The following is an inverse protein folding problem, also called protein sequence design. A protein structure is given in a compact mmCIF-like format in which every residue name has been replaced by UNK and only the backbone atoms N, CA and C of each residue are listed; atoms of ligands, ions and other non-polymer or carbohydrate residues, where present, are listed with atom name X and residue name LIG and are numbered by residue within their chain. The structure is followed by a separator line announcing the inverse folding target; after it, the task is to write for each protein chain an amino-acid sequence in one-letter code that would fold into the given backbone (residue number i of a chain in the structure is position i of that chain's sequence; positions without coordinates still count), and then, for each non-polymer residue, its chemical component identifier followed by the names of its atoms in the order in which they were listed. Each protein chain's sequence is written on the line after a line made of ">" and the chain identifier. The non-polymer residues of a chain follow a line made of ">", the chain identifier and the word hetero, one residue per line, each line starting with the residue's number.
data_IF_780884753079
#
_entry.id   IF_780884753079
#
_cell.length_a   1.000
_cell.length_b   1.000
_cell.length_c   1.000
_cell.angle_alpha   90.00
_cell.angle_beta   90.00
_cell.angle_gamma   90.00
#
_symmetry.space_group_name_H-M   'P 1'
#
loop_
_entity.id
_entity.type
_entity.pdbx_description
1 polymer ?
#
# COMPACT_ATOMS: atom_id res chain seq x y z
N UNK A 1 -29.37 -17.47 -18.50
CA UNK A 1 -30.02 -16.27 -19.38
C UNK A 1 -29.91 -15.06 -18.27
N UNK A 2 -29.49 -14.01 -19.08
CA UNK A 2 -29.25 -12.51 -18.51
C UNK A 2 -28.92 -12.35 -16.63
N UNK A 3 -28.04 -11.34 -16.60
CA UNK A 3 -27.42 -9.89 -17.16
C UNK A 3 -26.42 -9.94 -15.86
N UNK A 4 -25.03 -9.78 -16.59
CA UNK A 4 -23.99 -8.38 -15.37
C UNK A 4 -24.84 -6.85 -15.62
N UNK A 5 -24.25 -6.02 -14.56
CA UNK A 5 -23.15 -4.75 -14.99
C UNK A 5 -22.19 -4.80 -14.29
N UNK A 6 -21.21 -4.80 -14.89
CA UNK A 6 -20.26 -3.74 -14.89
C UNK A 6 -20.85 -2.29 -15.03
N UNK A 7 -20.68 -1.60 -13.46
CA UNK A 7 -20.48 -0.39 -13.12
C UNK A 7 -19.51 0.11 -12.30
N UNK A 8 -18.35 0.98 -12.92
CA UNK A 8 -17.31 1.66 -12.68
C UNK A 8 -16.88 1.08 -11.69
N UNK A 9 -15.79 0.67 -12.26
CA UNK A 9 -14.00 1.20 -11.86
C UNK A 9 -13.85 2.64 -12.44
N UNK A 10 -13.19 3.59 -11.22
CA UNK A 10 -12.59 4.56 -11.99
C UNK A 10 -13.23 5.64 -12.04
N UNK A 11 -13.31 6.99 -10.72
CA UNK A 11 -12.75 8.35 -11.05
C UNK A 11 -12.70 8.18 -9.62
N UNK A 12 -11.29 8.37 -8.86
CA UNK A 12 -10.23 9.57 -9.64
C UNK A 12 -10.99 10.96 -9.65
N UNK A 13 -11.17 11.08 -8.17
CA UNK A 13 -11.98 12.99 -8.21
C UNK A 13 -10.54 13.52 -7.36
N UNK A 14 -9.92 14.36 -8.24
CA UNK A 14 -8.65 15.11 -7.56
C UNK A 14 -9.03 15.99 -6.48
N UNK A 15 -8.63 16.32 -4.90
CA UNK A 15 -9.27 17.43 -4.05
C UNK A 15 -8.16 18.71 -4.98
N UNK A 16 -9.04 19.74 -5.19
CA UNK A 16 -8.80 20.94 -5.31
C UNK A 16 -9.52 21.63 -4.34
N UNK A 17 -9.14 22.98 -3.76
CA UNK A 17 -9.30 23.05 -2.30
C UNK A 17 -10.82 23.44 -1.80
N UNK A 18 -11.38 23.21 -1.00
CA UNK A 18 -12.43 23.28 -0.17
C UNK A 18 -11.90 23.65 1.49
N UNK A 19 -12.25 24.76 1.84
CA UNK A 19 -12.35 24.94 3.23
C UNK A 19 -12.21 24.56 4.30
N UNK A 20 -11.46 24.42 5.07
CA UNK A 20 -11.82 23.62 6.80
C UNK A 20 -12.69 23.32 7.04
N UNK A 21 -13.37 22.39 6.96
CA UNK A 21 -13.78 21.37 8.11
C UNK A 21 -13.03 20.96 8.89
N UNK A 22 -13.38 21.26 10.39
CA UNK A 22 -12.19 20.12 11.53
C UNK A 22 -13.42 19.32 11.26
N UNK A 23 -13.05 18.16 11.11
CA UNK A 23 -13.50 17.04 11.16
C UNK A 23 -13.28 16.99 13.24
N UNK A 24 -14.72 16.64 13.67
CA UNK A 24 -14.44 16.22 14.98
C UNK A 24 -13.89 15.11 15.22
N UNK A 25 -12.90 15.68 16.43
CA UNK A 25 -11.85 14.83 16.58
C UNK A 25 -12.58 13.41 17.37
N UNK A 26 -12.31 12.27 16.31
CA UNK A 26 -12.21 10.88 17.00
C UNK A 26 -12.03 10.42 18.39
N UNK A 27 -12.57 10.07 19.23
CA UNK A 27 -12.45 9.96 20.38
C UNK A 27 -11.13 9.02 20.45
N UNK A 28 -10.33 10.08 21.17
CA UNK A 28 -8.71 9.67 21.07
C UNK A 28 -8.37 7.87 21.45
N UNK A 29 -7.70 7.35 20.14
CA UNK A 29 -7.90 5.84 20.36
C UNK A 29 -6.92 5.70 21.80
N UNK A 30 -7.84 4.96 22.30
CA UNK A 30 -7.00 4.10 23.74
C UNK A 30 -6.10 3.77 24.04
N UNK A 31 -4.77 4.10 25.00
CA UNK A 31 -3.56 3.85 24.86
C UNK A 31 -3.31 2.17 24.86
N UNK A 32 -2.67 1.76 23.69
CA UNK A 32 -2.87 0.53 23.96
C UNK A 32 -1.79 -0.17 25.06
N UNK A 33 -2.55 -1.64 25.46
CA UNK A 33 -1.98 -2.19 27.07
C UNK A 33 -0.50 -2.60 25.94
N UNK A 34 0.22 -3.15 27.25
CA UNK A 34 1.66 -3.76 26.98
C UNK A 34 1.12 -4.92 25.70
N UNK A 35 -0.18 -5.80 26.41
CA UNK A 35 -0.36 -7.19 25.40
C UNK A 35 -0.63 -6.47 24.07
N UNK A 36 -1.45 -5.79 24.17
CA UNK A 36 -2.28 -5.76 22.42
C UNK A 36 -0.60 -4.28 21.94
N UNK A 37 0.40 -4.40 22.82
CA UNK A 37 1.29 -3.86 21.97
C UNK A 37 2.01 -4.83 20.82
N UNK A 38 2.82 -5.73 22.12
CA UNK A 38 2.91 -7.27 21.63
C UNK A 38 2.62 -8.11 20.69
N UNK A 39 1.28 -8.08 20.85
CA UNK A 39 0.23 -9.03 19.63
C UNK A 39 0.51 -8.01 18.43
N UNK A 40 0.37 -6.62 18.18
CA UNK A 40 0.79 -5.65 17.32
C UNK A 40 2.13 -5.83 16.37
N UNK A 41 3.18 -5.82 17.48
CA UNK A 41 4.69 -6.33 17.07
C UNK A 41 4.91 -7.40 16.35
N UNK A 42 4.11 -8.34 16.75
CA UNK A 42 4.18 -9.85 16.74
C UNK A 42 3.11 -10.09 15.33
N UNK A 43 2.12 -9.62 15.16
CA UNK A 43 1.46 -9.51 13.84
C UNK A 43 2.18 -8.85 12.90
N UNK A 44 2.78 -7.77 12.77
CA UNK A 44 3.73 -6.81 12.14
C UNK A 44 4.84 -7.50 11.68
N UNK A 45 5.37 -8.15 12.96
CA UNK A 45 6.93 -9.31 12.52
C UNK A 45 6.11 -10.05 11.04
N UNK A 46 5.28 -10.94 12.09
CA UNK A 46 4.91 -12.48 10.64
C UNK A 46 4.26 -11.78 9.40
N UNK A 47 3.57 -10.57 9.24
CA UNK A 47 3.13 -9.70 8.07
C UNK A 47 1.86 -10.35 8.58
N UNK A 48 1.24 -10.54 9.43
CA UNK A 48 -0.24 -10.58 9.57
C UNK A 48 -0.86 -9.58 9.83
N UNK A 49 -3.05 -10.09 9.81
CA UNK A 49 -3.68 -9.27 9.74
C UNK A 49 -2.95 -8.29 11.33
N UNK A 50 -3.36 -7.16 10.94
CA UNK A 50 -3.00 -6.20 12.39
C UNK A 50 -5.05 -6.09 13.15
N UNK A 51 -5.07 -6.24 14.37
CA UNK A 51 -5.91 -5.63 15.22
C UNK A 51 -6.92 -4.19 14.62
N UNK A 52 -8.10 -4.02 14.40
CA UNK A 52 -8.51 -2.98 13.99
C UNK A 52 -8.95 -2.22 15.37
N UNK A 53 -9.16 -1.27 15.15
CA UNK A 53 -9.32 0.01 15.95
C UNK A 53 -9.24 0.19 17.49
N UNK A 54 -7.71 -0.18 17.16
CA UNK A 54 -6.42 0.27 18.28
C UNK A 54 -5.35 1.42 18.20
N UNK A 55 -5.07 2.49 17.84
CA UNK A 55 -3.27 3.12 17.88
C UNK A 55 -2.70 2.10 17.89
N UNK A 56 -1.79 1.22 16.84
CA UNK A 56 -0.39 1.29 16.76
C UNK A 56 0.77 2.18 17.02
N UNK A 57 1.83 1.82 17.70
CA UNK A 57 2.78 2.70 17.96
C UNK A 57 3.71 2.90 16.75
N UNK A 58 3.48 1.81 16.08
CA UNK A 58 4.47 1.55 14.60
C UNK A 58 3.75 2.66 13.54
N UNK A 59 4.60 3.70 13.55
CA UNK A 59 3.39 4.81 12.51
C UNK A 59 3.92 4.67 11.46
N UNK A 60 3.08 3.71 10.75
CA UNK A 60 2.94 3.84 9.46
C UNK A 60 3.70 2.70 8.68
N UNK A 61 4.44 2.54 7.42
CA UNK A 61 4.72 1.70 6.88
C UNK A 61 6.41 1.87 7.11
N UNK A 62 6.42 0.59 7.87
CA UNK A 62 8.07 0.42 8.96
C UNK A 62 9.49 0.39 7.56
N UNK A 63 10.52 0.55 7.97
CA UNK A 63 11.49 0.35 6.94
C UNK A 63 11.66 -0.81 5.74
N UNK A 64 11.27 -1.64 6.19
CA UNK A 64 10.68 -3.34 5.53
C UNK A 64 10.31 -2.88 4.75
N UNK A 65 9.17 -2.40 4.83
CA UNK A 65 7.90 -2.35 3.62
C UNK A 65 8.41 -1.04 2.77
N UNK A 66 9.28 -0.24 3.10
CA UNK A 66 9.65 0.51 2.07
C UNK A 66 11.07 0.64 0.86
N UNK A 67 11.82 -0.62 1.65
CA UNK A 67 12.79 -1.24 1.11
C UNK A 67 12.02 -2.41 -0.06
N UNK A 68 10.92 -3.17 0.64
CA UNK A 68 10.01 -3.72 -0.29
C UNK A 68 9.81 -3.48 -1.42
N UNK A 69 8.93 -1.84 -1.16
CA UNK A 69 8.60 -1.25 -2.35
C UNK A 69 9.71 -0.93 -3.46
N UNK A 70 10.64 -0.45 -2.90
CA UNK A 70 12.00 -0.09 -3.75
C UNK A 70 12.41 -1.48 -4.64
N UNK A 71 12.60 -2.42 -4.06
CA UNK A 71 13.23 -3.45 -4.28
C UNK A 71 12.55 -3.92 -5.60
N UNK A 72 11.06 -3.85 -5.43
CA UNK A 72 9.89 -4.53 -6.58
C UNK A 72 9.81 -3.37 -7.65
N UNK A 73 10.12 -1.80 -7.40
CA UNK A 73 10.05 -0.93 -8.75
C UNK A 73 11.70 -1.07 -9.26
N UNK A 74 12.62 -1.90 -8.46
CA UNK A 74 13.64 -1.87 -9.09
C UNK A 74 14.26 -3.09 -10.10
N UNK A 75 12.73 -4.25 -9.56
CA UNK A 75 12.90 -4.94 -10.88
C UNK A 75 12.12 -5.15 -11.75
N UNK A 76 11.00 -4.19 -11.65
CA UNK A 76 9.95 -3.63 -12.70
C UNK A 76 11.09 -3.07 -13.77
N UNK A 77 11.43 -2.05 -13.43
CA UNK A 77 12.79 -1.00 -14.33
C UNK A 77 14.11 -2.04 -15.06
N UNK A 78 14.18 -3.08 -14.04
CA UNK A 78 15.35 -4.02 -14.63
C UNK A 78 14.17 -5.28 -15.50
N UNK A 79 13.24 -5.36 -15.53
CA UNK A 79 12.45 -6.13 -16.81
C UNK A 79 12.45 -4.94 -17.94
N UNK A 80 11.97 -3.34 -17.47
CA UNK A 80 11.70 -2.67 -18.76
C UNK A 80 13.18 -2.29 -20.05
N UNK A 81 14.27 -2.15 -19.07
CA UNK A 81 15.49 -1.41 -19.40
C UNK A 81 16.20 -2.33 -20.22
N UNK A 82 17.14 -3.62 -19.69
CA UNK A 82 17.71 -4.67 -19.87
C UNK A 82 16.71 -5.51 -20.58
N UNK A 83 15.44 -6.53 -20.41
CA UNK A 83 14.97 -6.94 -20.54
C UNK A 83 13.95 -6.60 -22.02
N UNK A 84 13.64 -5.43 -22.39
CA UNK A 84 12.99 -5.57 -23.38
C UNK A 84 14.41 -5.10 -24.78
N UNK A 85 15.02 -3.93 -23.99
CA UNK A 85 16.46 -3.38 -25.09
C UNK A 85 16.75 -4.92 -25.50
N UNK A 86 16.95 -6.17 -24.57
CA UNK A 86 18.19 -7.22 -25.24
C UNK A 86 16.92 -8.33 -26.35
N UNK A 87 15.15 -8.42 -25.34
CA UNK A 87 14.52 -8.81 -26.54
C UNK A 87 14.41 -8.30 -27.80
N UNK A 88 13.94 -7.03 -28.12
CA UNK A 88 13.73 -6.05 -29.63
C UNK A 88 15.10 -5.97 -30.06
N UNK A 89 16.07 -5.88 -29.37
CA UNK A 89 17.50 -5.67 -30.27
C UNK A 89 17.96 -7.11 -30.15
N UNK A 90 17.65 -8.11 -30.21
CA UNK A 90 18.16 -9.90 -30.67
C UNK A 90 17.59 -10.00 -31.95
N UNK A 91 15.76 -9.23 -31.72
CA UNK A 91 14.91 -9.94 -32.70
C UNK A 91 15.57 -8.79 -34.18
N UNK A 92 15.80 -8.01 -33.80
CA UNK A 92 15.79 -6.81 -34.99
C UNK A 92 16.42 -7.51 -36.38
N UNK A 93 17.55 -8.47 -36.19
CA UNK A 93 18.66 -9.30 -37.23
C UNK A 93 18.09 -10.76 -37.81
N UNK A 94 17.03 -10.64 -37.57
CA UNK A 94 16.57 -12.33 -38.11
C UNK A 94 15.09 -11.85 -39.10
#
# INVERSE_FOLDING_TARGET
>A
MVASPIACLKAEDAPAPAAAAAPAAPAAPKDPTLEQRVSDVEAYINNGSRTPDVASKVAGSGPGHNAWMMTSAALVLFMTLPGLALFYGGLVRR
#
